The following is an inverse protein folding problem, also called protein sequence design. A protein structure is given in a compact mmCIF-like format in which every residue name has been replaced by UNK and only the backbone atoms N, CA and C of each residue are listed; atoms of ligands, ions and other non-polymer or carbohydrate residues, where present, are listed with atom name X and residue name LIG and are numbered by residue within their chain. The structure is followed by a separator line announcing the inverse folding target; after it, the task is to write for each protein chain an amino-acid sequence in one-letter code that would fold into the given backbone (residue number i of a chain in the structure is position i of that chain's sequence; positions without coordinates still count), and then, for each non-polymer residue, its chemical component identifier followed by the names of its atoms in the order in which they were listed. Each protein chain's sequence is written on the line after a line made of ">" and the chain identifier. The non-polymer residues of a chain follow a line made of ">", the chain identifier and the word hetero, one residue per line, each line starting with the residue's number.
data_IF_009981607790
#
_entry.id   IF_009981607790
#
_cell.length_a   1.000
_cell.length_b   1.000
_cell.length_c   1.000
_cell.angle_alpha   90.00
_cell.angle_beta   90.00
_cell.angle_gamma   90.00
#
_symmetry.space_group_name_H-M   'P 1'
#
loop_
_entity.id
_entity.type
_entity.pdbx_description
1 polymer ?
#
# COMPACT_ATOMS: atom_id res chain seq x y z
N UNK A 1 0.75 -6.81 70.02
CA UNK A 1 2.45 -6.08 69.67
C UNK A 1 2.82 -6.66 68.89
N UNK A 2 3.40 -5.71 67.96
CA UNK A 2 3.93 -5.56 66.21
C UNK A 2 3.70 -6.08 65.48
N UNK A 3 3.07 -4.90 64.56
CA UNK A 3 3.64 -4.87 63.41
C UNK A 3 3.91 -5.58 62.15
N UNK A 4 4.12 -5.19 61.11
CA UNK A 4 5.05 -4.92 60.27
C UNK A 4 3.71 -4.40 58.80
N UNK A 5 3.90 -3.13 58.49
CA UNK A 5 3.26 -2.81 57.47
C UNK A 5 4.31 -2.60 56.01
N UNK A 6 3.89 -3.18 54.64
CA UNK A 6 4.41 -2.59 53.87
C UNK A 6 3.16 -2.45 52.76
N UNK A 7 3.71 -1.03 52.57
CA UNK A 7 2.40 -0.39 51.82
C UNK A 7 3.27 -0.15 50.67
N UNK A 8 2.44 -0.56 48.93
CA UNK A 8 3.34 -0.92 47.97
C UNK A 8 2.09 0.79 47.37
N UNK A 9 2.94 1.35 47.30
CA UNK A 9 2.83 2.78 46.22
C UNK A 9 2.83 2.56 44.63
N UNK A 10 1.90 2.22 43.89
CA UNK A 10 1.66 2.80 43.09
C UNK A 10 0.53 3.99 42.30
N UNK A 11 1.92 4.97 41.82
CA UNK A 11 1.52 6.09 41.35
C UNK A 11 0.04 6.21 40.14
N UNK A 12 -0.82 6.74 40.49
CA UNK A 12 -1.98 7.26 39.57
C UNK A 12 -1.22 8.50 38.64
N UNK A 13 -0.83 8.06 37.59
CA UNK A 13 -0.73 9.50 36.37
C UNK A 13 -2.14 9.92 36.05
N UNK A 14 -2.56 11.07 36.40
CA UNK A 14 -3.55 11.87 36.09
C UNK A 14 -2.86 12.51 34.89
N UNK A 15 -3.61 11.74 33.85
CA UNK A 15 -3.70 12.33 32.69
C UNK A 15 -4.59 13.65 32.69
N UNK A 16 -4.54 15.09 32.34
CA UNK A 16 -4.95 15.99 32.30
C UNK A 16 -5.23 15.71 30.94
N UNK A 17 -6.37 16.64 30.88
CA UNK A 17 -6.85 17.07 29.30
C UNK A 17 -6.13 17.89 28.77
N UNK A 18 -5.06 17.57 27.62
CA UNK A 18 -4.41 18.71 27.12
C UNK A 18 -5.84 19.62 25.58
N UNK A 19 -5.48 20.46 25.43
CA UNK A 19 -6.44 20.95 25.21
C UNK A 19 -6.76 21.04 23.45
N UNK A 20 -7.63 20.97 22.53
CA UNK A 20 -7.78 21.03 21.26
C UNK A 20 -7.50 22.65 20.86
N UNK A 21 -6.63 22.64 19.99
CA UNK A 21 -6.13 24.05 19.67
C UNK A 21 -6.66 23.41 17.82
N UNK A 22 -7.82 23.85 17.84
CA UNK A 22 -7.91 24.40 16.03
C UNK A 22 -7.28 25.93 16.15
N UNK A 23 -6.41 25.53 15.33
CA UNK A 23 -5.61 26.62 14.60
C UNK A 23 -5.31 26.64 12.96
N UNK A 24 -5.86 27.22 12.17
CA UNK A 24 -6.09 27.36 11.13
C UNK A 24 -4.07 27.98 10.28
N UNK A 25 -3.52 27.43 8.81
CA UNK A 25 -2.98 28.02 8.42
C UNK A 25 -1.67 27.21 8.19
N UNK A 26 -1.69 26.28 7.15
CA UNK A 26 0.22 25.92 6.42
C UNK A 26 0.16 27.07 5.23
N UNK A 27 0.97 27.92 5.69
CA UNK A 27 1.77 28.81 5.20
C UNK A 27 2.31 27.71 3.73
N UNK A 28 1.90 28.40 2.50
CA UNK A 28 2.29 28.28 1.10
C UNK A 28 3.54 28.91 1.00
N UNK A 29 4.69 28.05 0.77
CA UNK A 29 6.00 28.67 0.68
C UNK A 29 5.74 28.47 -0.99
N UNK A 30 6.20 29.80 -1.29
CA UNK A 30 6.39 29.81 -3.09
C UNK A 30 7.59 30.43 -3.26
N UNK A 31 8.64 29.54 -4.19
CA UNK A 31 9.83 30.25 -4.22
C UNK A 31 9.51 30.95 -5.54
N UNK A 32 9.77 32.25 -5.59
CA UNK A 32 9.89 32.86 -6.65
C UNK A 32 11.03 33.25 -6.80
N UNK A 33 11.43 33.40 -8.51
CA UNK A 33 12.25 32.75 -9.34
C UNK A 33 12.24 34.06 -10.43
N UNK A 34 12.77 35.27 -9.69
CA UNK A 34 12.64 36.83 -10.46
C UNK A 34 13.89 36.49 -11.41
N UNK A 35 13.68 37.31 -12.62
CA UNK A 35 14.90 37.74 -13.96
C UNK A 35 16.08 38.50 -13.64
N UNK A 36 17.22 37.87 -14.09
CA UNK A 36 18.20 39.13 -13.53
C UNK A 36 18.10 39.14 -15.66
N UNK A 37 18.40 40.71 -15.84
CA UNK A 37 18.67 41.41 -17.37
C UNK A 37 20.18 41.11 -16.90
N UNK A 38 20.99 41.17 -18.52
CA UNK A 38 22.40 41.40 -18.57
C UNK A 38 22.74 43.15 -18.63
N UNK A 39 24.16 42.71 -19.32
CA UNK A 39 24.02 44.02 -20.23
C UNK A 39 25.12 43.04 -21.60
N UNK A 40 24.40 42.95 -22.87
CA UNK A 40 25.21 43.91 -23.94
C UNK A 40 26.68 43.85 -24.46
N UNK A 41 26.55 44.03 -25.97
CA UNK A 41 27.52 44.26 -27.22
C UNK A 41 28.54 42.88 -27.55
N UNK A 42 28.86 42.43 -29.24
CA UNK A 42 28.13 44.00 -30.54
C UNK A 42 28.80 42.29 -31.37
N UNK A 43 29.06 42.61 -32.61
CA UNK A 43 27.98 42.05 -34.10
C UNK A 43 28.80 41.37 -35.20
N UNK A 44 28.27 40.42 -35.87
CA UNK A 44 28.40 40.06 -37.50
C UNK A 44 27.22 39.84 -38.53
N UNK A 45 27.58 40.29 -39.39
CA UNK A 45 26.21 39.70 -40.65
C UNK A 45 25.96 38.34 -40.74
N UNK A 46 24.79 38.32 -41.77
CA UNK A 46 24.67 37.87 -42.86
C UNK A 46 23.02 38.00 -43.17
N UNK A 47 22.15 38.50 -43.74
CA UNK A 47 22.01 38.99 -45.53
C UNK A 47 21.44 37.77 -45.94
N UNK A 48 20.20 37.90 -47.15
CA UNK A 48 19.41 37.15 -47.92
C UNK A 48 18.93 35.99 -47.94
N UNK A 49 17.85 35.84 -48.60
CA UNK A 49 16.99 36.78 -49.30
C UNK A 49 15.26 36.30 -49.41
N UNK A 50 14.82 37.35 -50.31
CA UNK A 50 13.09 37.08 -49.91
C UNK A 50 12.52 36.41 -51.24
N UNK A 51 11.57 35.90 -51.32
CA UNK A 51 10.28 35.97 -52.31
C UNK A 51 8.92 35.87 -51.86
N UNK A 52 8.28 36.84 -52.20
CA UNK A 52 6.76 37.14 -52.12
C UNK A 52 6.29 36.78 -53.61
N UNK A 53 5.15 36.91 -54.06
CA UNK A 53 4.09 37.31 -53.86
C UNK A 53 2.81 36.08 -53.93
N UNK A 54 1.84 36.68 -53.39
CA UNK A 54 0.81 37.86 -53.94
C UNK A 54 -0.48 38.27 -53.18
N UNK A 55 -0.43 39.83 -53.13
CA UNK A 55 -1.67 40.22 -52.69
C UNK A 55 -2.70 40.38 -53.52
N UNK A 56 -4.08 40.11 -53.16
CA UNK A 56 -5.38 40.84 -53.73
C UNK A 56 -6.06 41.98 -52.37
N UNK A 57 -5.87 42.50 -52.83
CA UNK A 57 -6.97 44.51 -51.99
C UNK A 57 -8.34 44.06 -52.10
N UNK A 58 -9.17 44.76 -51.50
CA UNK A 58 -10.17 45.43 -50.59
C UNK A 58 -10.84 45.68 -50.26
N UNK A 59 -11.04 45.97 -48.39
CA UNK A 59 -12.16 46.63 -47.90
C UNK A 59 -13.62 47.30 -48.28
N UNK A 60 -14.34 47.84 -47.38
CA UNK A 60 -14.12 48.00 -45.64
C UNK A 60 -15.08 47.76 -44.52
N UNK A 61 -14.89 46.84 -43.85
CA UNK A 61 -15.57 46.92 -42.57
C UNK A 61 -14.94 47.08 -40.87
N UNK A 62 -14.75 47.97 -40.61
CA UNK A 62 -14.98 48.69 -38.88
C UNK A 62 -15.26 47.80 -38.06
N UNK A 63 -14.41 46.91 -37.59
CA UNK A 63 -15.26 46.25 -36.43
C UNK A 63 -13.60 45.81 -35.19
N UNK A 64 -13.50 46.82 -34.19
CA UNK A 64 -12.83 46.67 -33.57
C UNK A 64 -12.91 45.45 -32.81
N UNK A 65 -12.05 44.32 -32.55
CA UNK A 65 -12.02 42.84 -32.29
C UNK A 65 -11.59 43.46 -30.40
N UNK A 66 -12.82 44.36 -30.10
CA UNK A 66 -12.08 44.18 -28.33
C UNK A 66 -12.20 42.72 -27.30
N UNK A 67 -10.80 42.11 -27.05
CA UNK A 67 -10.82 40.99 -26.66
C UNK A 67 -11.45 41.78 -24.95
N UNK A 68 -12.42 41.11 -24.90
CA UNK A 68 -13.14 41.58 -23.37
C UNK A 68 -12.52 40.43 -22.47
N UNK A 69 -11.95 41.25 -21.47
CA UNK A 69 -11.00 40.57 -20.02
C UNK A 69 -12.21 40.36 -19.69
N UNK A 70 -13.19 39.47 -18.84
CA UNK A 70 -14.08 39.43 -18.05
C UNK A 70 -13.56 39.99 -16.61
N UNK A 71 -13.91 40.72 -16.41
CA UNK A 71 -13.95 41.93 -14.85
C UNK A 71 -14.81 41.43 -13.84
N UNK A 72 -15.25 40.24 -14.10
CA UNK A 72 -16.11 39.93 -12.67
C UNK A 72 -15.10 39.35 -11.58
N UNK A 73 -15.43 39.97 -10.29
CA UNK A 73 -14.85 39.86 -9.19
C UNK A 73 -15.03 37.90 -8.77
N UNK A 74 -13.70 37.59 -7.99
CA UNK A 74 -13.35 36.36 -8.26
C UNK A 74 -14.54 36.01 -7.23
N UNK A 75 -15.29 34.71 -7.25
CA UNK A 75 -16.19 34.30 -6.53
C UNK A 75 -15.19 33.58 -5.67
N UNK A 76 -15.17 33.73 -4.24
CA UNK A 76 -14.53 33.54 -3.45
C UNK A 76 -15.47 32.14 -3.25
N UNK A 77 -14.92 30.74 -3.59
CA UNK A 77 -15.81 29.60 -3.26
C UNK A 77 -15.06 29.03 -1.39
N UNK A 78 -15.98 30.02 -0.68
CA UNK A 78 -15.57 29.84 0.70
C UNK A 78 -15.68 28.33 1.24
N UNK A 79 -15.94 27.47 0.53
CA UNK A 79 -15.93 25.93 0.99
C UNK A 79 -15.86 25.33 -0.17
N UNK A 80 -14.47 24.01 0.02
CA UNK A 80 -14.04 22.76 -0.76
C UNK A 80 -15.68 22.05 -0.31
N UNK A 81 -15.82 21.31 -0.95
CA UNK A 81 -16.49 20.23 -0.34
C UNK A 81 -15.69 19.36 0.68
N UNK A 82 -16.19 19.60 1.83
CA UNK A 82 -15.61 18.79 3.26
C UNK A 82 -16.47 17.46 2.85
N UNK A 83 -15.49 16.06 2.15
CA UNK A 83 -15.90 14.98 2.02
C UNK A 83 -15.99 14.64 3.47
N UNK A 84 -17.80 14.45 3.70
CA UNK A 84 -18.13 13.70 5.08
C UNK A 84 -17.34 12.21 5.12
N UNK A 85 -16.49 12.56 5.71
CA UNK A 85 -15.68 11.06 6.16
C UNK A 85 -17.03 10.08 6.73
N UNK A 86 -17.27 8.87 6.55
CA UNK A 86 -17.85 8.19 7.18
C UNK A 86 -17.69 7.68 8.32
N UNK A 87 -18.32 7.87 9.76
CA UNK A 87 -18.52 7.89 10.84
C UNK A 87 -17.19 6.68 10.83
N UNK A 88 -17.46 5.56 10.31
CA UNK A 88 -16.86 4.10 10.90
C UNK A 88 -15.68 4.15 10.07
N UNK A 89 -14.47 5.17 9.61
CA UNK A 89 -13.39 4.92 9.18
C UNK A 89 -12.30 5.63 9.49
N UNK A 90 -11.60 5.12 10.14
CA UNK A 90 -10.36 5.65 10.53
C UNK A 90 -9.42 5.76 9.87
N UNK A 91 -8.40 6.54 9.44
CA UNK A 91 -7.05 6.77 8.85
C UNK A 91 -6.02 6.01 10.04
N UNK A 92 -5.11 5.28 9.85
CA UNK A 92 -4.16 4.55 10.43
C UNK A 92 -2.88 4.67 9.49
N UNK A 93 -1.48 4.39 9.91
CA UNK A 93 -0.47 4.61 9.18
C UNK A 93 0.41 3.63 9.36
N UNK A 94 0.56 3.01 8.50
CA UNK A 94 1.62 1.62 8.24
C UNK A 94 3.13 2.06 8.22
N UNK A 95 3.72 1.35 8.19
CA UNK A 95 5.64 1.90 7.67
C UNK A 95 6.13 0.57 6.44
N UNK A 96 6.05 1.87 5.72
CA UNK A 96 7.44 1.19 4.66
C UNK A 96 8.85 1.40 4.93
N UNK A 97 9.07 0.08 4.57
CA UNK A 97 11.30 0.09 4.93
C UNK A 97 11.99 -0.67 3.63
N UNK A 98 12.88 -0.25 3.28
CA UNK A 98 13.61 -1.15 2.45
C UNK A 98 14.40 -2.38 3.00
N UNK A 99 14.00 -3.29 1.85
CA UNK A 99 14.39 -4.81 2.10
C UNK A 99 16.54 -4.85 2.33
N UNK A 100 16.86 -3.50 2.51
CA UNK A 100 17.98 -3.83 2.49
C UNK A 100 18.61 -3.73 4.42
N UNK A 101 19.54 -4.16 4.58
CA UNK A 101 19.46 -3.80 6.34
C UNK A 101 20.20 -2.49 6.62
N UNK A 102 19.72 -1.68 7.23
CA UNK A 102 19.75 -0.09 7.78
C UNK A 102 19.44 0.90 6.67
N UNK A 103 17.88 0.02 5.98
CA UNK A 103 17.13 1.43 5.48
C UNK A 103 16.98 2.35 6.58
N UNK A 104 17.08 3.46 5.94
CA UNK A 104 17.49 4.82 6.85
C UNK A 104 15.89 5.95 7.50
N UNK A 105 15.29 5.73 6.13
CA UNK A 105 14.15 6.68 6.00
C UNK A 105 13.02 5.77 5.79
N UNK A 106 11.88 5.25 7.01
CA UNK A 106 11.29 4.49 6.75
C UNK A 106 10.00 5.69 5.58
N UNK A 107 8.87 4.94 5.15
CA UNK A 107 8.23 5.94 4.29
C UNK A 107 6.63 5.40 4.78
N UNK A 108 6.07 6.66 5.78
CA UNK A 108 4.44 6.39 6.06
C UNK A 108 3.61 6.29 5.24
N UNK A 109 2.51 5.09 5.13
CA UNK A 109 1.48 5.35 4.28
C UNK A 109 0.18 4.85 5.04
N UNK A 110 -0.95 5.79 4.27
CA UNK A 110 -2.13 5.66 4.95
C UNK A 110 -2.81 4.35 4.68
N UNK A 111 -3.63 3.65 5.29
CA UNK A 111 -4.54 2.59 5.75
C UNK A 111 -5.89 3.17 6.21
N UNK A 112 -6.99 2.51 4.91
CA UNK A 112 -8.15 3.02 5.74
C UNK A 112 -8.90 1.95 6.42
N UNK A 113 -8.80 2.18 7.61
CA UNK A 113 -9.47 0.89 8.34
C UNK A 113 -11.39 1.34 8.47
N UNK A 114 -11.92 0.63 8.45
CA UNK A 114 -13.48 0.58 8.43
C UNK A 114 -13.73 -0.28 9.58
N UNK A 115 -14.16 0.09 10.55
CA UNK A 115 -15.43 -1.38 11.40
C UNK A 115 -16.65 -1.17 11.08
N UNK A 116 -17.00 -2.75 10.97
CA UNK A 116 -18.19 -3.20 10.28
C UNK A 116 -18.97 -3.32 11.19
N UNK A 117 -20.49 -3.39 10.82
CA UNK A 117 -21.54 -3.75 11.87
C UNK A 117 -20.96 -4.92 13.03
N UNK A 118 -20.37 -6.21 12.70
CA UNK A 118 -19.86 -7.04 13.30
C UNK A 118 -18.89 -6.64 14.11
N UNK A 119 -17.90 -5.63 14.57
CA UNK A 119 -17.25 -5.30 15.08
C UNK A 119 -15.93 -5.20 14.77
N UNK A 120 -15.85 -5.79 13.05
CA UNK A 120 -14.82 -6.58 12.57
C UNK A 120 -13.78 -5.56 11.72
N UNK A 121 -13.14 -5.47 11.70
CA UNK A 121 -12.35 -4.30 11.37
C UNK A 121 -11.50 -4.79 9.58
N UNK A 122 -11.28 -3.88 8.64
CA UNK A 122 -11.48 -3.89 7.60
C UNK A 122 -10.47 -3.03 7.09
N UNK A 123 -9.48 -3.58 6.88
CA UNK A 123 -8.22 -2.69 5.79
C UNK A 123 -8.21 -2.30 4.60
N UNK A 124 -7.76 -1.48 4.40
CA UNK A 124 -8.16 -1.41 2.67
C UNK A 124 -6.74 -0.27 2.54
N UNK A 125 -5.71 -0.35 1.84
CA UNK A 125 -4.33 0.03 1.33
C UNK A 125 -4.54 -0.13 0.19
N UNK A 126 -4.06 1.03 -0.59
CA UNK A 126 -3.98 1.31 -1.67
C UNK A 126 -2.59 2.08 -2.53
N UNK A 127 -1.91 1.57 -3.37
CA UNK A 127 -1.04 1.49 -3.89
C UNK A 127 -0.97 2.64 -4.90
N UNK A 128 -1.02 4.20 -5.27
CA UNK A 128 -1.18 5.11 -6.21
C UNK A 128 0.37 5.43 -6.48
N UNK A 129 0.26 6.29 -7.23
CA UNK A 129 1.36 6.66 -8.36
C UNK A 129 2.48 7.80 -7.04
N UNK A 130 1.83 8.25 -6.18
CA UNK A 130 2.19 9.22 -4.85
C UNK A 130 3.02 8.34 -4.16
N UNK A 131 2.33 7.37 -4.08
CA UNK A 131 2.70 6.04 -3.10
C UNK A 131 4.20 5.01 -3.33
N UNK A 132 4.30 5.06 -4.91
CA UNK A 132 4.74 4.62 -5.46
C UNK A 132 6.04 5.14 -6.19
N UNK A 133 5.87 6.56 -6.06
CA UNK A 133 6.89 7.63 -6.08
C UNK A 133 7.80 7.57 -5.19
N UNK A 134 7.33 7.60 -4.06
CA UNK A 134 7.55 7.80 -2.61
C UNK A 134 8.73 6.10 -2.51
N UNK A 135 8.32 5.15 -2.41
CA UNK A 135 8.50 4.15 -2.20
C UNK A 135 9.78 3.90 -3.30
N UNK A 136 9.78 4.43 -4.29
CA UNK A 136 11.15 4.45 -5.43
C UNK A 136 11.81 5.55 -4.64
N UNK A 137 12.45 6.20 -4.46
CA UNK A 137 12.74 7.13 -4.01
C UNK A 137 13.39 6.72 -3.10
N UNK A 138 12.78 6.20 -1.76
CA UNK A 138 13.19 5.53 -0.15
C UNK A 138 13.82 4.48 -0.94
N UNK A 139 14.10 2.80 -1.61
CA UNK A 139 14.51 1.96 -2.00
C UNK A 139 15.76 2.74 -2.82
N UNK A 140 15.70 3.46 -3.70
CA UNK A 140 16.93 4.15 -4.27
C UNK A 140 17.93 4.57 -3.39
N UNK A 141 17.23 5.59 -2.43
CA UNK A 141 18.37 6.23 -1.52
C UNK A 141 18.98 4.69 -0.67
N UNK A 142 18.21 3.84 -0.26
CA UNK A 142 18.71 2.95 0.35
C UNK A 142 19.60 1.42 0.03
N UNK A 143 19.32 1.83 -1.51
CA UNK A 143 19.94 0.68 -2.07
C UNK A 143 19.15 -0.47 -2.54
N UNK A 144 17.53 -0.17 -1.74
CA UNK A 144 16.90 -1.41 -2.14
C UNK A 144 15.87 -1.74 -3.18
N UNK A 145 15.67 -2.87 -3.52
CA UNK A 145 15.13 -3.98 -4.55
C UNK A 145 13.58 -3.88 -4.36
N UNK A 146 13.30 -4.18 -3.08
CA UNK A 146 11.56 -4.11 -2.64
C UNK A 146 11.22 -3.27 -1.06
N UNK A 147 10.39 -2.75 -1.58
CA UNK A 147 9.85 -2.12 -0.18
C UNK A 147 8.74 -3.14 0.47
N UNK A 148 9.00 -2.93 1.82
CA UNK A 148 8.16 -4.02 2.67
C UNK A 148 7.16 -2.97 4.04
N UNK A 149 5.78 -3.39 3.68
CA UNK A 149 5.00 -2.38 4.23
C UNK A 149 4.39 -3.43 5.17
N UNK A 150 4.64 -2.74 6.81
CA UNK A 150 3.86 -3.57 7.84
C UNK A 150 3.28 -2.46 7.87
N UNK A 151 1.48 -3.28 7.99
CA UNK A 151 0.66 -3.13 8.37
C UNK A 151 0.54 -2.70 9.48
N UNK A 152 -0.43 -1.59 10.09
CA UNK A 152 -0.39 -1.39 11.49
C UNK A 152 -1.30 -2.18 12.04
N UNK A 153 -0.13 -1.99 13.85
CA UNK A 153 -0.79 -2.97 14.58
C UNK A 153 -2.43 -3.03 14.51
N UNK A 154 -2.40 -4.26 14.86
CA UNK A 154 -4.36 -4.86 15.34
C UNK A 154 -4.29 -6.21 15.40
N UNK A 155 -5.21 -6.44 16.36
CA UNK A 155 -5.36 -7.78 17.20
C UNK A 155 -6.01 -9.10 16.45
N UNK A 156 -5.40 -10.17 16.18
CA UNK A 156 -6.33 -10.95 15.42
C UNK A 156 -7.96 -11.33 15.58
N UNK A 157 -8.54 -10.42 16.64
CA UNK A 157 -10.30 -10.48 16.95
C UNK A 157 -10.97 -9.47 15.85
N UNK A 158 -9.79 -8.41 15.61
CA UNK A 158 -9.82 -6.86 15.16
C UNK A 158 -10.06 -7.22 13.57
N UNK A 159 -9.31 -7.22 13.20
CA UNK A 159 -8.81 -7.35 11.71
C UNK A 159 -9.24 -8.72 11.13
N UNK A 160 -10.69 -8.65 10.44
CA UNK A 160 -11.24 -9.66 9.58
C UNK A 160 -10.19 -9.96 7.71
N UNK A 161 -10.41 -8.21 7.58
CA UNK A 161 -9.96 -8.33 6.00
C UNK A 161 -8.83 -7.52 5.68
N UNK A 162 -8.19 -7.80 4.41
CA UNK A 162 -7.67 -6.73 3.37
C UNK A 162 -7.80 -6.62 2.77
N UNK A 163 -7.85 -5.60 2.03
CA UNK A 163 -8.10 -4.81 0.84
C UNK A 163 -6.87 -4.33 0.22
N UNK A 164 -5.79 -5.09 -0.61
CA UNK A 164 -4.71 -4.63 -1.17
C UNK A 164 -4.79 -4.07 -2.62
N UNK A 165 -4.85 -3.13 -2.88
CA UNK A 165 -5.05 -2.78 -4.46
C UNK A 165 -3.38 -1.81 -5.06
N UNK A 166 -3.11 -1.86 -6.11
CA UNK A 166 -2.18 -1.61 -6.31
C UNK A 166 -2.34 -0.88 -8.23
N UNK A 167 -2.62 0.63 -7.87
CA UNK A 167 -2.34 1.01 -9.70
C UNK A 167 -1.79 0.66 -10.64
N UNK A 168 -2.11 0.10 -12.17
CA UNK A 168 -1.60 0.21 -12.89
C UNK A 168 0.07 1.15 -13.02
N UNK A 169 -0.56 2.27 -12.85
CA UNK A 169 0.49 3.62 -12.86
C UNK A 169 1.35 3.44 -11.67
N UNK A 170 1.23 3.35 -10.79
CA UNK A 170 1.97 2.61 -9.77
C UNK A 170 2.91 1.47 -10.06
N UNK A 171 2.63 0.60 -10.52
CA UNK A 171 2.86 -0.58 -11.39
C UNK A 171 4.04 -0.10 -11.94
N UNK A 172 4.06 0.70 -13.08
CA UNK A 172 4.84 1.08 -14.28
C UNK A 172 6.10 2.04 -13.18
N UNK A 173 5.11 2.94 -12.51
CA UNK A 173 6.91 3.41 -11.70
C UNK A 173 7.68 2.65 -10.99
N UNK A 174 6.89 1.87 -10.26
CA UNK A 174 7.87 0.75 -9.58
C UNK A 174 9.01 0.10 -10.52
N UNK A 175 8.31 -0.57 -11.78
CA UNK A 175 8.44 -1.44 -12.80
C UNK A 175 9.86 -0.56 -13.80
N UNK A 176 9.69 0.69 -13.95
CA UNK A 176 10.82 1.61 -14.39
C UNK A 176 12.04 1.40 -13.49
N UNK A 177 11.88 1.33 -12.06
CA UNK A 177 12.81 1.26 -11.07
C UNK A 177 13.50 0.05 -10.97
N UNK A 178 13.07 -0.71 -11.24
CA UNK A 178 13.20 -2.47 -11.25
C UNK A 178 12.83 -2.62 -9.98
N UNK A 179 12.03 -2.26 -9.54
CA UNK A 179 11.26 -2.48 -7.58
C UNK A 179 10.67 -3.44 -7.29
N UNK A 180 10.15 -4.05 -6.49
CA UNK A 180 9.33 -4.92 -6.06
C UNK A 180 8.15 -4.50 -4.73
N UNK A 181 7.65 -4.96 -4.16
CA UNK A 181 6.64 -4.81 -3.12
C UNK A 181 6.27 -5.87 -2.10
N UNK A 182 6.37 -5.92 -0.67
CA UNK A 182 5.67 -6.74 -0.23
C UNK A 182 5.16 -6.20 0.92
N UNK A 183 3.85 -6.59 1.38
CA UNK A 183 2.63 -6.50 2.22
C UNK A 183 2.89 -7.16 3.50
N UNK A 184 3.05 -7.40 4.13
CA UNK A 184 3.36 -8.03 5.75
C UNK A 184 1.80 -7.56 6.29
N UNK A 185 0.52 -8.29 6.42
CA UNK A 185 -0.51 -8.44 6.88
C UNK A 185 -0.73 -9.31 8.30
N UNK A 186 -1.73 -9.21 8.94
CA UNK A 186 -1.37 -9.84 10.09
C UNK A 186 -1.68 -11.81 10.11
N UNK A 187 -2.52 -11.92 8.93
CA UNK A 187 -2.55 -13.24 8.45
C UNK A 187 -2.28 -13.96 7.00
N UNK A 188 -1.59 -13.13 6.48
CA UNK A 188 -0.35 -13.47 5.09
C UNK A 188 0.37 -12.20 4.71
N UNK A 189 1.81 -12.38 3.96
CA UNK A 189 2.35 -12.12 3.39
C UNK A 189 2.06 -12.02 2.52
N UNK A 190 1.46 -10.90 1.35
CA UNK A 190 1.70 -10.79 -0.34
C UNK A 190 3.20 -10.16 -0.61
N UNK A 191 3.39 -11.01 -1.43
CA UNK A 191 5.17 -10.72 -2.31
C UNK A 191 4.60 -10.42 -3.85
N UNK A 192 4.66 -9.13 -4.20
CA UNK A 192 5.22 -8.66 -5.47
C UNK A 192 6.78 -8.52 -5.62
N UNK A 193 7.12 -9.65 -6.12
CA UNK A 193 8.80 -9.23 -6.54
C UNK A 193 8.78 -8.58 -8.19
N UNK A 194 9.83 -7.80 -8.22
CA UNK A 194 9.98 -6.40 -9.35
C UNK A 194 9.54 -7.46 -10.60
N UNK A 195 9.80 -8.45 -10.87
CA UNK A 195 9.11 -9.18 -12.25
C UNK A 195 7.99 -9.06 -12.33
N UNK A 196 7.05 -9.35 -11.01
CA UNK A 196 5.58 -9.32 -11.28
C UNK A 196 5.01 -7.80 -11.61
N UNK A 197 5.78 -6.76 -10.10
CA UNK A 197 4.87 -5.44 -10.59
C UNK A 197 5.57 -5.53 -12.05
N UNK A 198 6.53 -5.56 -12.92
CA UNK A 198 6.88 -4.92 -14.21
C UNK A 198 6.10 -5.72 -15.36
N UNK A 199 5.52 -6.88 -15.20
CA UNK A 199 4.32 -7.75 -15.85
C UNK A 199 2.84 -7.36 -15.72
N UNK A 200 2.54 -6.39 -14.44
CA UNK A 200 1.49 -5.48 -14.63
C UNK A 200 1.02 -4.86 -15.47
N UNK A 201 -0.40 -5.47 -16.02
CA UNK A 201 -0.82 -4.58 -17.61
C UNK A 201 -2.27 -3.67 -16.99
N UNK A 202 -2.37 -4.33 -15.69
CA UNK A 202 -3.95 -3.72 -15.24
C UNK A 202 -3.45 -2.97 -14.08
N UNK A 203 -4.30 -2.60 -12.94
CA UNK A 203 -4.46 -2.84 -11.61
C UNK A 203 -4.71 -3.92 -10.89
N UNK A 204 -3.89 -4.72 -9.93
CA UNK A 204 -3.85 -5.28 -9.17
C UNK A 204 -4.41 -5.41 -7.89
N UNK A 205 -5.62 -6.19 -7.60
CA UNK A 205 -6.75 -6.05 -6.26
C UNK A 205 -6.34 -7.78 -5.79
N UNK A 206 -5.96 -7.56 -4.72
CA UNK A 206 -5.95 -8.77 -3.80
C UNK A 206 -6.76 -8.53 -2.24
N UNK A 207 -7.32 -9.28 -2.52
CA UNK A 207 -8.47 -9.36 -1.12
C UNK A 207 -7.76 -10.97 -0.09
N UNK A 208 -7.81 -10.85 1.21
CA UNK A 208 -7.35 -11.54 2.12
C UNK A 208 -8.80 -11.46 3.14
N UNK A 209 -9.43 -12.73 3.16
CA UNK A 209 -10.49 -12.71 4.05
C UNK A 209 -9.96 -13.54 5.01
N UNK A 210 -10.21 -13.47 6.26
CA UNK A 210 -10.26 -14.25 7.03
C UNK A 210 -11.45 -14.45 8.27
N UNK A 211 -12.65 -15.63 8.07
CA UNK A 211 -13.57 -16.41 8.69
C UNK A 211 -12.95 -17.02 10.12
N UNK A 212 -12.88 -16.45 11.28
CA UNK A 212 -12.42 -16.60 12.49
C UNK A 212 -13.85 -17.97 12.94
N UNK A 213 -14.91 -17.99 12.72
CA UNK A 213 -15.70 -19.35 12.79
C UNK A 213 -15.48 -20.21 11.32
N UNK A 214 -14.41 -19.95 10.60
CA UNK A 214 -14.67 -21.17 9.16
C UNK A 214 -14.46 -22.31 9.66
N UNK A 215 -15.16 -23.44 9.55
CA UNK A 215 -14.50 -25.39 9.62
C UNK A 215 -13.07 -25.09 8.91
N UNK A 216 -12.19 -25.39 10.14
CA UNK A 216 -10.84 -25.41 9.49
C UNK A 216 -10.63 -27.01 9.13
N UNK A 217 -9.80 -27.28 7.90
CA UNK A 217 -10.22 -28.97 7.69
C UNK A 217 -9.11 -29.54 8.27
N UNK A 218 -9.24 -30.46 8.84
CA UNK A 218 -8.30 -31.64 9.33
C UNK A 218 -6.68 -31.56 9.68
N UNK A 219 -6.31 -31.43 10.13
CA UNK A 219 -4.63 -31.53 10.71
C UNK A 219 -4.73 -29.82 10.64
N UNK A 220 -5.05 -28.83 10.35
CA UNK A 220 -5.01 -27.16 10.31
C UNK A 220 -3.97 -26.83 11.28
N UNK A 221 -2.81 -26.32 10.69
CA UNK A 221 -1.59 -25.61 11.06
C UNK A 221 -1.85 -24.14 11.25
N UNK A 222 -2.56 -23.41 10.48
CA UNK A 222 -3.12 -21.75 10.01
C UNK A 222 -4.25 -21.63 10.11
N UNK A 223 -4.67 -20.56 10.45
CA UNK A 223 -6.13 -20.39 10.19
C UNK A 223 -6.32 -20.23 8.57
N UNK A 224 -7.11 -20.71 8.19
CA UNK A 224 -7.75 -20.70 6.86
C UNK A 224 -7.85 -19.33 6.12
N UNK A 225 -7.23 -18.61 5.07
CA UNK A 225 -7.49 -17.52 5.10
C UNK A 225 -8.23 -17.64 2.97
N UNK A 226 -9.37 -17.14 3.36
CA UNK A 226 -9.77 -16.83 1.89
C UNK A 226 -9.04 -15.49 1.18
N UNK A 227 -8.62 -15.97 -0.28
CA UNK A 227 -8.05 -15.36 -1.12
C UNK A 227 -8.45 -14.59 -2.66
N UNK A 228 -9.09 -13.50 -2.74
CA UNK A 228 -9.72 -13.04 -4.03
C UNK A 228 -8.77 -12.29 -4.46
N UNK A 229 -8.50 -12.83 -5.95
CA UNK A 229 -7.83 -11.72 -6.48
C UNK A 229 -8.53 -11.86 -8.52
N UNK A 230 -8.82 -11.31 -9.49
CA UNK A 230 -8.70 -11.48 -10.68
C UNK A 230 -7.01 -12.08 -11.48
N UNK A 231 -5.75 -11.88 -10.24
CA UNK A 231 -4.72 -12.32 -11.19
C UNK A 231 -4.51 -13.80 -10.99
N UNK A 232 -4.44 -14.54 -11.76
CA UNK A 232 -4.52 -15.78 -12.15
C UNK A 232 -3.30 -16.02 -12.68
N UNK A 233 -1.94 -14.89 -12.79
CA UNK A 233 -0.80 -15.50 -13.54
C UNK A 233 0.32 -16.28 -13.12
N UNK A 234 0.06 -17.10 -11.73
CA UNK A 234 0.80 -17.64 -10.56
C UNK A 234 2.23 -16.85 -10.43
N UNK A 235 2.42 -15.35 -10.49
CA UNK A 235 3.66 -14.02 -9.92
C UNK A 235 3.33 -13.64 -9.12
N UNK A 236 1.72 -13.82 -8.06
CA UNK A 236 1.94 -13.27 -6.68
C UNK A 236 2.01 -13.84 -6.07
N UNK A 237 3.06 -14.13 -4.71
CA UNK A 237 3.49 -14.91 -3.98
C UNK A 237 2.88 -14.49 -2.76
N UNK A 238 2.45 -15.58 -1.71
CA UNK A 238 1.62 -15.45 -1.11
C UNK A 238 2.40 -16.15 0.13
N UNK A 239 2.65 -16.12 1.56
CA UNK A 239 3.29 -16.87 2.65
C UNK A 239 2.35 -16.39 4.03
N UNK A 240 1.86 -18.00 4.33
CA UNK A 240 1.05 -17.79 5.24
C UNK A 240 1.86 -18.10 6.68
N UNK A 241 1.19 -18.15 7.55
CA UNK A 241 2.11 -18.24 8.98
C UNK A 241 1.55 -19.28 9.44
N UNK A 242 2.58 -20.10 9.80
CA UNK A 242 2.86 -22.26 10.69
C UNK A 242 2.31 -20.70 12.20
N UNK A 243 1.34 -21.61 12.63
CA UNK A 243 0.59 -20.95 13.67
C UNK A 243 0.76 -22.14 14.91
N UNK A 244 1.52 -23.08 14.68
CA UNK A 244 1.53 -24.23 15.48
C UNK A 244 3.44 -24.08 15.58
N UNK A 245 3.75 -24.06 16.64
CA UNK A 245 4.97 -23.86 17.11
C UNK A 245 5.74 -25.16 17.28
N UNK A 246 4.71 -26.59 17.73
CA UNK A 246 5.00 -27.63 18.70
C UNK A 246 5.44 -28.41 17.60
N UNK A 247 5.85 -28.60 16.38
CA UNK A 247 5.93 -29.13 15.22
C UNK A 247 7.16 -29.70 15.59
N UNK A 248 7.71 -31.48 15.14
CA UNK A 248 8.92 -31.69 15.17
C UNK A 248 9.03 -31.93 13.46
N UNK A 249 10.62 -31.57 13.54
CA UNK A 249 11.50 -31.70 12.44
C UNK A 249 10.56 -32.45 11.39
N UNK A 250 10.13 -33.70 11.40
CA UNK A 250 9.69 -34.68 10.65
C UNK A 250 8.29 -34.19 10.36
N UNK A 251 7.50 -33.53 11.12
CA UNK A 251 6.15 -33.04 11.02
C UNK A 251 6.25 -31.93 10.06
N UNK A 252 7.75 -31.12 10.23
CA UNK A 252 7.96 -29.44 9.57
C UNK A 252 7.69 -30.35 7.76
N UNK A 253 8.53 -31.10 7.36
CA UNK A 253 8.56 -31.67 6.07
C UNK A 253 7.36 -32.21 5.34
N UNK A 254 6.42 -32.40 6.28
CA UNK A 254 5.23 -33.17 6.08
C UNK A 254 4.20 -31.90 5.47
N UNK A 255 4.60 -30.55 5.88
CA UNK A 255 3.65 -29.81 5.74
C UNK A 255 3.05 -29.30 4.40
N UNK A 256 1.69 -29.16 4.03
CA UNK A 256 1.05 -28.82 2.73
C UNK A 256 0.17 -27.71 3.00
N UNK A 257 0.37 -26.37 1.40
CA UNK A 257 -0.94 -25.37 1.67
C UNK A 257 -1.90 -26.54 0.96
N UNK A 258 -3.16 -26.71 1.59
CA UNK A 258 -4.40 -27.34 0.67
C UNK A 258 -5.22 -25.90 0.39
N UNK A 259 -5.66 -26.18 -0.44
CA UNK A 259 -7.21 -24.96 -1.27
C UNK A 259 -8.15 -26.00 -1.34
N UNK A 260 -9.42 -25.13 -0.96
CA UNK A 260 -10.09 -24.96 -1.19
C UNK A 260 -11.10 -24.17 -2.69
N UNK A 261 -11.59 -24.18 -3.54
CA UNK A 261 -11.82 -23.37 -4.21
C UNK A 261 -13.46 -22.76 -4.88
N UNK A 262 -13.78 -22.08 -4.84
CA UNK A 262 -15.31 -21.59 -5.37
C UNK A 262 -16.23 -22.84 -6.15
N UNK A 263 -15.01 -23.42 -6.88
CA UNK A 263 -15.78 -24.26 -8.06
C UNK A 263 -16.06 -25.89 -7.50
N UNK A 264 -15.68 -26.31 -6.13
CA UNK A 264 -15.86 -27.19 -4.97
C UNK A 264 -14.49 -27.89 -5.33
N UNK A 265 -13.54 -27.50 -6.00
CA UNK A 265 -12.73 -28.41 -6.61
C UNK A 265 -11.68 -27.90 -4.92
N UNK A 266 -10.15 -29.31 -4.90
CA UNK A 266 -9.88 -29.02 -3.96
C UNK A 266 -8.34 -29.48 -4.22
N UNK A 267 -7.41 -29.57 -3.30
CA UNK A 267 -6.14 -30.15 -3.73
C UNK A 267 -5.09 -29.35 -2.96
N UNK A 268 -3.75 -29.64 -2.82
CA UNK A 268 -2.80 -29.17 -2.50
C UNK A 268 -1.83 -28.42 -3.54
N UNK A 269 -1.39 -27.01 -3.16
CA UNK A 269 -0.63 -26.22 -3.76
C UNK A 269 1.35 -26.08 -3.44
N UNK A 270 1.63 -26.70 -4.49
CA UNK A 270 3.31 -26.25 -4.21
C UNK A 270 3.65 -25.30 -3.32
N UNK A 271 4.36 -25.94 -2.05
CA UNK A 271 4.86 -24.47 -1.40
C UNK A 271 6.30 -24.83 -0.76
N UNK A 272 6.95 -23.86 -0.13
CA UNK A 272 8.14 -24.06 0.31
C UNK A 272 8.06 -23.42 1.94
N UNK A 273 8.94 -24.24 2.78
CA UNK A 273 8.92 -23.58 4.16
C UNK A 273 9.74 -22.32 3.85
N UNK A 274 9.62 -21.02 4.71
CA UNK A 274 9.96 -19.91 4.77
C UNK A 274 10.15 -19.21 6.72
N UNK A 275 10.72 -18.41 6.62
CA UNK A 275 10.59 -17.63 7.73
C UNK A 275 9.52 -16.53 7.34
N UNK A 276 9.04 -16.02 8.63
CA UNK A 276 7.73 -15.10 8.23
C UNK A 276 8.16 -14.23 8.85
N UNK A 277 8.17 -13.91 10.46
CA UNK A 277 8.30 -12.63 11.69
C UNK A 277 8.76 -13.41 13.10
N UNK A 278 8.47 -12.20 13.55
CA UNK A 278 8.67 -12.37 15.01
C UNK A 278 7.85 -13.26 15.87
N UNK A 279 6.43 -13.01 15.57
CA UNK A 279 5.09 -13.54 16.15
C UNK A 279 5.31 -15.38 15.86
N UNK A 280 5.39 -15.13 14.51
CA UNK A 280 5.32 -16.74 13.87
C UNK A 280 6.88 -16.89 12.79
N UNK A 281 7.69 -17.63 13.39
CA UNK A 281 9.11 -18.02 13.25
C UNK A 281 8.96 -18.67 11.35
N UNK A 282 8.15 -19.66 11.71
CA UNK A 282 8.24 -20.37 10.31
C UNK A 282 6.83 -19.84 9.50
N UNK A 283 6.99 -20.09 7.88
CA UNK A 283 5.60 -20.02 7.45
C UNK A 283 5.68 -20.68 5.78
N UNK A 284 4.79 -20.88 5.28
CA UNK A 284 4.35 -21.92 3.92
C UNK A 284 4.44 -20.61 2.51
N UNK A 285 5.50 -20.27 1.84
CA UNK A 285 5.88 -19.55 0.80
C UNK A 285 4.97 -20.60 -0.77
N UNK A 286 3.69 -20.19 -1.32
CA UNK A 286 3.26 -20.70 -2.66
C UNK A 286 2.92 -19.41 -3.67
N UNK A 287 3.09 -19.81 -5.38
CA UNK A 287 2.57 -19.13 -5.74
C UNK A 287 1.05 -19.04 -5.84
N UNK A 288 0.16 -17.97 -5.82
CA UNK A 288 -1.23 -18.02 -5.78
C UNK A 288 -1.94 -18.37 -7.47
N UNK A 289 -2.48 -20.04 -7.76
CA UNK A 289 -3.24 -19.77 -8.52
C UNK A 289 -4.52 -19.70 -9.17
N UNK A 290 -5.18 -19.47 -8.33
CA UNK A 290 -6.54 -18.00 -8.43
C UNK A 290 -7.25 -18.10 -7.41
N UNK A 291 -8.68 -17.44 -7.08
CA UNK A 291 -9.20 -17.41 -5.89
C UNK A 291 -9.49 -18.58 -4.91
N UNK A 292 -9.29 -18.74 -3.39
CA UNK A 292 -9.82 -19.59 -3.16
C UNK A 292 -9.39 -19.49 -1.69
N UNK A 293 -9.71 -20.74 -0.67
CA UNK A 293 -9.43 -20.52 0.45
C UNK A 293 -8.09 -21.61 0.59
N UNK A 294 -7.24 -21.29 1.47
CA UNK A 294 -5.94 -21.65 1.35
C UNK A 294 -5.63 -21.82 3.33
N UNK A 295 -5.22 -23.26 3.51
CA UNK A 295 -4.98 -23.41 4.87
C UNK A 295 -3.45 -24.16 4.82
N UNK A 296 -2.52 -23.95 5.84
CA UNK A 296 -1.37 -25.02 6.29
C UNK A 296 -2.21 -26.46 6.68
N UNK A 297 -1.88 -27.32 6.45
CA UNK A 297 -1.82 -28.87 7.13
C UNK A 297 -0.73 -29.47 7.13
N UNK A 298 -0.95 -29.98 7.94
CA UNK A 298 -0.37 -31.67 8.47
C UNK A 298 -1.31 -32.57 7.88
N UNK A 299 -0.99 -33.31 6.70
CA UNK A 299 -1.52 -34.50 6.43
C UNK A 299 -1.70 -35.99 7.25
N UNK A 300 -2.30 -36.65 7.61
CA UNK A 300 -2.35 -37.71 7.96
C UNK A 300 -1.05 -38.67 7.49
N UNK A 301 -0.62 -39.40 8.33
CA UNK A 301 0.39 -40.06 8.14
C UNK A 301 -0.45 -41.20 7.17
N UNK A 302 0.12 -40.77 5.66
CA UNK A 302 -0.41 -42.20 5.28
C UNK A 302 0.73 -43.95 5.94
N UNK A 303 -0.19 -44.53 6.42
CA UNK A 303 -0.27 -46.07 7.04
C UNK A 303 0.24 -46.86 5.59
N UNK A 304 1.55 -47.05 5.42
CA UNK A 304 2.19 -47.63 4.38
C UNK A 304 1.85 -49.23 4.77
#
# INVERSE_FOLDING_TARGET
>A
MKDHHEYKKRKRIIHAPAAKIAGAGILVVACVIAPSVGPTFGPDRIVCAASTPAVSAASPGTNDISVGIPTSTPISIDELPQTEVASNIQYVTGLLVSNQPGGKLPVSLTVARETNDSAWMKDRLTIGPKEAALTADMLRKDGGSVGIFHMPEADKTEVADLYFSMTQRAAQILSTSKQGMDVQALYAQLHLPPSRVSSLKEDLDVQFHTDHGAQRPAGAQSTPLGIETADTSGQVWITLPLENTALSSAQMNRLKVYAQYPDGTAGYVPAAMTTYNQKYAHGMKFALPKSGQYTIILPAASNK
#
